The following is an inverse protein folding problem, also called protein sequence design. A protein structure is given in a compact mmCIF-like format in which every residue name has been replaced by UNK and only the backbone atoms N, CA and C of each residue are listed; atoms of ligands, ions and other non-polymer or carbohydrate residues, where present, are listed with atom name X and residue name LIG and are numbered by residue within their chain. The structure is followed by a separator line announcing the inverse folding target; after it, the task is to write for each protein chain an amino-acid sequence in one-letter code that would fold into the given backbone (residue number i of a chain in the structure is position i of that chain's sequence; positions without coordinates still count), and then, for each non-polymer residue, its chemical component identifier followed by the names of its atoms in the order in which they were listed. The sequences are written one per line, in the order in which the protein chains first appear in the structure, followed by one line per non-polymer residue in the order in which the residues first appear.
data_IF_512666933940
#
_entry.id   IF_512666933940
#
_cell.length_a   1.000
_cell.length_b   1.000
_cell.length_c   1.000
_cell.angle_alpha   90.00
_cell.angle_beta   90.00
_cell.angle_gamma   90.00
#
_symmetry.space_group_name_H-M   'P 1'
#
loop_
_entity.id
_entity.type
_entity.pdbx_description
1 polymer ?
#
# COMPACT_ATOMS: atom_id res chain seq x y z
N UNK A 1 14.91 -6.98 -14.67
CA UNK A 1 12.81 -6.82 -14.96
C UNK A 1 12.07 -7.68 -14.79
N UNK A 2 11.31 -8.26 -14.13
CA UNK A 2 10.51 -9.36 -14.18
C UNK A 2 8.84 -9.12 -14.95
N UNK A 3 8.78 -7.60 -14.96
CA UNK A 3 7.39 -7.27 -15.11
C UNK A 3 7.56 -6.08 -16.25
N UNK A 4 8.07 -6.28 -17.32
CA UNK A 4 8.73 -5.28 -18.05
C UNK A 4 7.45 -3.95 -18.59
N UNK A 5 6.00 -4.98 -18.99
CA UNK A 5 4.89 -4.24 -19.07
C UNK A 5 4.66 -3.44 -17.48
N UNK A 6 5.10 -3.61 -16.51
CA UNK A 6 4.44 -2.60 -15.72
C UNK A 6 5.37 -1.55 -15.30
N UNK A 7 4.94 -0.02 -15.19
CA UNK A 7 5.38 0.87 -14.77
C UNK A 7 5.67 0.95 -13.57
N UNK A 8 6.40 1.33 -13.09
CA UNK A 8 6.86 1.75 -11.65
C UNK A 8 6.78 3.56 -11.77
N UNK A 9 6.18 4.23 -10.51
CA UNK A 9 6.16 5.25 -10.33
C UNK A 9 6.81 5.83 -8.81
N UNK A 10 7.55 6.56 -8.61
CA UNK A 10 8.23 6.98 -7.44
C UNK A 10 7.80 8.08 -6.61
N UNK A 11 7.18 8.37 -5.45
CA UNK A 11 6.67 9.79 -4.88
C UNK A 11 7.93 10.53 -4.55
N UNK A 12 9.01 9.62 -4.51
CA UNK A 12 10.54 9.85 -3.64
C UNK A 12 11.44 9.08 -4.28
N UNK A 13 12.37 9.44 -5.30
CA UNK A 13 13.65 9.15 -5.56
C UNK A 13 14.79 9.52 -4.90
N UNK A 14 14.87 10.53 -4.20
CA UNK A 14 15.83 11.42 -3.89
C UNK A 14 15.87 12.06 -2.59
N UNK A 15 17.10 12.39 -1.67
CA UNK A 15 16.69 12.66 -0.02
C UNK A 15 15.79 14.64 -0.29
N UNK A 16 14.46 14.10 -0.19
CA UNK A 16 13.76 15.20 -0.04
C UNK A 16 12.43 14.71 0.69
N UNK A 17 11.75 15.91 0.64
CA UNK A 17 10.44 15.84 1.66
C UNK A 17 9.51 15.85 0.65
N UNK A 18 8.81 14.84 -0.20
CA UNK A 18 7.41 15.92 -0.42
C UNK A 18 6.66 15.29 0.60
N UNK A 19 5.32 16.19 0.95
CA UNK A 19 4.07 16.10 2.04
C UNK A 19 3.90 14.86 1.40
N UNK A 20 2.59 14.36 2.22
CA UNK A 20 1.25 13.52 2.13
C UNK A 20 0.27 13.87 1.15
N UNK A 21 0.41 15.04 0.98
CA UNK A 21 -0.53 15.62 0.24
C UNK A 21 -0.05 16.29 -1.55
N UNK A 22 1.44 15.95 -1.84
CA UNK A 22 2.18 16.18 -3.03
C UNK A 22 2.15 14.11 -3.15
N UNK A 23 2.44 13.49 -2.52
CA UNK A 23 1.94 11.99 -2.96
C UNK A 23 0.88 11.63 -3.28
N UNK A 24 -0.02 12.26 -2.51
CA UNK A 24 -1.44 11.82 -3.09
C UNK A 24 -2.11 12.47 -4.70
N UNK A 25 -1.30 13.31 -4.16
CA UNK A 25 -1.69 14.12 -5.48
C UNK A 25 -0.99 13.64 -6.55
N UNK A 26 0.65 13.35 -6.47
CA UNK A 26 0.74 12.55 -7.74
C UNK A 26 0.87 11.34 -8.49
N UNK A 27 -0.08 10.65 -7.68
CA UNK A 27 -0.82 9.30 -7.48
C UNK A 27 -2.34 9.53 -8.26
N UNK A 28 -3.22 10.39 -7.65
CA UNK A 28 -4.37 10.74 -8.25
C UNK A 28 -3.97 11.82 -9.52
N UNK A 29 -3.35 12.07 -10.08
CA UNK A 29 -3.04 13.02 -11.35
C UNK A 29 -2.26 11.78 -12.65
N UNK A 30 -2.60 10.02 -12.66
CA UNK A 30 -1.65 9.45 -13.10
C UNK A 30 -2.76 9.30 -13.79
N UNK A 31 -2.47 9.30 -15.37
CA UNK A 31 -3.90 9.24 -16.48
C UNK A 31 -3.65 7.70 -16.99
N UNK A 32 -4.65 6.91 -16.79
CA UNK A 32 -4.79 5.36 -17.32
C UNK A 32 -5.40 5.21 -18.62
N UNK A 33 -4.91 4.01 -19.62
CA UNK A 33 -5.64 4.06 -20.72
C UNK A 33 -6.51 2.78 -20.46
N UNK A 34 -7.23 2.58 -21.80
CA UNK A 34 -8.07 1.87 -21.52
C UNK A 34 -7.31 0.55 -21.13
N UNK A 35 -7.82 -0.27 -19.93
CA UNK A 35 -7.38 -1.90 -19.64
C UNK A 35 -6.22 -1.09 -18.99
N UNK A 36 -5.78 -0.30 -18.34
CA UNK A 36 -4.78 0.14 -17.68
C UNK A 36 -5.18 0.02 -15.71
N UNK A 37 -4.80 -0.39 -14.96
CA UNK A 37 -4.86 -0.18 -13.85
C UNK A 37 -4.14 0.54 -12.64
N UNK A 38 -4.21 0.82 -11.21
CA UNK A 38 -3.02 1.76 -10.54
C UNK A 38 -3.40 1.12 -9.13
N UNK A 39 -2.02 0.62 -8.66
CA UNK A 39 -1.96 0.15 -7.16
C UNK A 39 -1.00 1.82 -6.35
N UNK A 40 -1.55 1.96 -5.42
CA UNK A 40 -0.71 2.49 -4.44
C UNK A 40 -0.30 1.91 -3.30
N UNK A 41 0.92 1.54 -3.30
CA UNK A 41 1.39 1.38 -2.13
C UNK A 41 2.64 2.35 -1.22
N UNK A 42 2.37 2.45 -0.11
CA UNK A 42 3.16 3.19 0.82
C UNK A 42 4.19 2.73 1.67
N UNK A 43 5.46 2.93 1.74
CA UNK A 43 6.14 2.32 2.39
C UNK A 43 7.02 2.86 3.85
N UNK A 44 6.59 2.91 4.74
CA UNK A 44 6.74 3.17 6.48
C UNK A 44 7.80 2.78 7.32
N UNK A 45 7.77 3.48 8.25
CA UNK A 45 8.81 3.03 9.47
C UNK A 45 8.02 3.22 10.63
N UNK A 46 7.47 2.76 11.53
CA UNK A 46 6.43 3.10 12.41
C UNK A 46 7.52 3.50 13.81
N UNK A 47 6.60 4.60 14.69
CA UNK A 47 6.99 4.58 15.68
C UNK A 47 6.01 4.46 16.71
N UNK A 48 6.79 4.21 18.03
CA UNK A 48 5.67 4.35 18.97
C UNK A 48 6.45 4.82 20.41
N UNK A 49 5.46 5.37 21.49
CA UNK A 49 6.08 5.87 23.02
C UNK A 49 6.35 4.51 23.31
N UNK A 50 5.60 3.29 23.33
CA UNK A 50 6.64 2.32 24.02
C UNK A 50 7.48 1.69 22.62
N UNK A 51 9.20 1.69 23.52
CA UNK A 51 9.58 0.85 23.16
C UNK A 51 9.75 -0.43 22.90
N UNK A 52 9.16 -1.21 23.23
CA UNK A 52 8.79 -2.50 23.38
C UNK A 52 7.90 -3.11 22.57
N UNK A 53 7.31 -1.66 21.59
CA UNK A 53 6.54 -2.27 20.09
C UNK A 53 7.62 -2.36 19.16
N UNK A 54 6.74 -3.42 18.26
CA UNK A 54 8.13 -4.41 17.72
C UNK A 54 7.38 -5.10 16.30
N UNK A 55 7.56 -4.95 15.34
CA UNK A 55 7.17 -6.40 14.06
C UNK A 55 6.67 -5.29 12.69
N UNK A 56 6.32 -6.08 11.67
CA UNK A 56 5.43 -5.42 10.66
C UNK A 56 4.30 -5.27 10.54
N UNK A 57 3.65 -4.42 9.53
CA UNK A 57 2.39 -4.75 9.52
C UNK A 57 1.69 -3.95 8.12
N UNK A 58 0.58 -4.42 7.54
CA UNK A 58 -0.04 -4.16 6.38
C UNK A 58 -1.23 -3.21 6.84
N UNK A 59 -1.23 -1.93 6.48
CA UNK A 59 -2.64 -1.26 6.47
C UNK A 59 -3.65 -0.43 5.44
N UNK A 60 -4.70 -1.15 5.39
CA UNK A 60 -5.74 -1.12 4.31
C UNK A 60 -7.20 0.25 5.04
N UNK A 61 -8.15 0.66 4.00
CA UNK A 61 -8.92 1.97 4.21
C UNK A 61 -9.63 1.17 5.19
N UNK A 62 -10.45 0.93 5.73
CA UNK A 62 -11.83 0.73 6.69
C UNK A 62 -12.93 0.61 5.76
N UNK A 63 -13.77 -0.50 5.03
CA UNK A 63 -14.55 -0.75 4.25
C UNK A 63 -15.46 0.37 4.69
N UNK A 64 -15.92 1.34 5.84
CA UNK A 64 -16.65 1.82 6.44
C UNK A 64 -16.56 2.86 6.00
N UNK A 65 -15.35 3.47 6.08
CA UNK A 65 -15.02 4.92 5.44
C UNK A 65 -15.38 5.06 3.85
N UNK A 66 -15.85 6.04 3.55
CA UNK A 66 -16.45 6.31 2.14
C UNK A 66 -15.45 7.41 1.23
N UNK A 67 -14.99 7.30 0.63
CA UNK A 67 -14.32 7.78 -0.96
C UNK A 67 -14.72 8.40 -1.63
N UNK A 68 -15.03 9.51 -2.31
CA UNK A 68 -14.93 9.94 -3.71
C UNK A 68 -13.96 9.26 -4.80
N UNK A 69 -14.25 8.32 -5.89
CA UNK A 69 -13.29 8.02 -6.47
C UNK A 69 -13.47 7.86 -7.71
N UNK A 70 -15.01 8.30 -8.04
CA UNK A 70 -15.18 8.45 -9.28
C UNK A 70 -15.79 9.96 -10.07
N UNK A 71 -15.23 10.46 -10.85
CA UNK A 71 -15.30 11.71 -11.32
C UNK A 71 -17.09 12.25 -11.20
N UNK A 72 -17.48 13.16 -10.78
CA UNK A 72 -18.66 13.45 -11.12
C UNK A 72 -19.21 14.16 -12.42
N UNK A 73 -18.10 14.63 -13.14
CA UNK A 73 -17.87 14.86 -14.12
C UNK A 73 -18.02 13.82 -15.59
N UNK A 74 -17.74 12.88 -15.25
CA UNK A 74 -17.42 11.66 -16.29
C UNK A 74 -18.78 10.79 -16.42
N UNK A 75 -19.15 11.00 -15.18
CA UNK A 75 -20.90 9.74 -15.22
C UNK A 75 -22.20 10.86 -15.05
N UNK A 76 -23.71 10.39 -15.53
CA UNK A 76 -24.45 11.25 -14.99
C UNK A 76 -25.16 11.34 -13.44
N UNK A 77 -25.70 12.03 -12.97
CA UNK A 77 -25.82 12.63 -11.99
C UNK A 77 -26.45 11.38 -10.95
N UNK A 78 -27.51 10.73 -11.59
CA UNK A 78 -28.24 9.83 -11.31
C UNK A 78 -27.70 8.84 -10.55
N UNK A 79 -26.37 8.27 -11.70
CA UNK A 79 -25.97 6.81 -11.44
C UNK A 79 -24.50 6.94 -10.56
N UNK A 80 -24.25 8.16 -10.26
CA UNK A 80 -23.06 8.73 -9.72
C UNK A 80 -22.63 8.05 -8.24
N UNK A 81 -23.56 8.07 -7.38
CA UNK A 81 -23.33 7.27 -6.20
C UNK A 81 -23.82 6.01 -6.46
N UNK A 82 -24.18 5.30 -7.10
CA UNK A 82 -24.12 3.61 -7.51
C UNK A 82 -22.84 3.07 -7.63
N UNK A 83 -22.18 4.47 -8.75
CA UNK A 83 -21.28 3.60 -9.24
C UNK A 83 -19.67 3.62 -8.60
N UNK A 84 -19.87 5.03 -8.02
CA UNK A 84 -18.53 5.03 -6.47
C UNK A 84 -18.74 3.75 -5.65
N UNK A 85 -19.47 3.89 -5.32
CA UNK A 85 -20.13 2.23 -4.09
C UNK A 85 -19.67 1.42 -4.68
N UNK A 86 -20.44 1.09 -6.06
CA UNK A 86 -19.22 -0.18 -5.99
C UNK A 86 -17.68 -0.26 -6.58
N UNK A 87 -17.77 1.09 -7.05
CA UNK A 87 -15.66 0.98 -7.08
C UNK A 87 -14.90 0.99 -6.04
N UNK A 88 -15.52 1.55 -4.61
CA UNK A 88 -15.19 1.76 -3.47
C UNK A 88 -15.40 0.27 -3.25
N UNK A 89 -15.90 -0.43 -2.82
CA UNK A 89 -16.07 -2.08 -2.41
C UNK A 89 -15.40 -2.40 -3.43
N UNK A 90 -14.89 -2.63 -4.61
CA UNK A 90 -13.95 -3.09 -5.53
C UNK A 90 -12.60 -2.79 -4.92
N UNK A 91 -11.90 -1.64 -4.81
CA UNK A 91 -10.66 -1.13 -4.11
C UNK A 91 -10.79 -1.07 -2.74
N UNK A 92 -11.57 -1.64 -2.11
CA UNK A 92 -11.27 -2.01 -0.40
C UNK A 92 -11.26 -3.40 -0.55
N UNK A 93 -11.60 -4.56 -1.54
CA UNK A 93 -11.86 -5.78 -2.03
C UNK A 93 -9.73 -6.02 -2.01
N UNK A 94 -9.74 -5.02 -3.41
CA UNK A 94 -8.48 -5.51 -4.16
C UNK A 94 -7.38 -4.73 -3.03
N UNK A 95 -7.53 -3.79 -1.93
CA UNK A 95 -6.86 -3.14 -0.96
C UNK A 95 -6.85 -4.52 0.37
N UNK A 96 -7.52 -5.38 0.90
CA UNK A 96 -7.40 -6.42 1.74
C UNK A 96 -6.69 -7.42 0.75
N UNK A 97 -6.83 -7.65 -0.35
CA UNK A 97 -6.43 -8.71 -1.17
C UNK A 97 -4.57 -8.43 -1.40
N UNK A 98 -4.55 -7.32 -1.83
CA UNK A 98 -2.79 -6.39 -1.45
C UNK A 98 -2.34 -6.51 -0.39
N UNK A 99 -3.07 -6.64 0.77
CA UNK A 99 -2.37 -6.19 1.93
C UNK A 99 -2.27 -7.50 2.60
N UNK A 100 -2.96 -8.88 2.55
CA UNK A 100 -2.45 -9.99 2.73
C UNK A 100 -1.98 -10.76 1.73
N UNK A 101 -1.28 -10.89 0.60
CA UNK A 101 -0.32 -11.00 -0.62
C UNK A 101 0.85 -9.80 -0.15
N UNK A 102 0.60 -9.36 0.61
CA UNK A 102 2.16 -8.03 0.92
C UNK A 102 2.94 -8.90 2.59
N UNK A 103 1.65 -9.23 3.16
CA UNK A 103 1.95 -9.38 4.63
C UNK A 103 2.98 -10.96 4.35
N UNK A 104 2.19 -11.96 3.67
CA UNK A 104 2.44 -13.18 3.29
C UNK A 104 3.88 -13.11 2.65
N UNK A 105 4.32 -12.15 1.96
CA UNK A 105 5.18 -11.84 1.07
C UNK A 105 6.49 -11.86 2.42
N UNK A 106 6.42 -10.51 2.70
CA UNK A 106 6.92 -10.26 4.50
C UNK A 106 7.10 -11.30 5.35
N UNK A 107 6.52 -11.69 5.93
CA UNK A 107 6.62 -12.87 6.66
C UNK A 107 7.33 -14.17 6.59
N UNK A 108 7.03 -14.49 4.98
CA UNK A 108 7.99 -15.34 4.11
C UNK A 108 9.36 -15.44 4.18
N UNK A 109 9.96 -13.60 4.17
CA UNK A 109 11.41 -12.79 4.29
C UNK A 109 12.33 -12.97 5.67
N UNK A 110 11.25 -11.97 6.46
CA UNK A 110 11.59 -11.61 7.46
C UNK A 110 10.76 -11.76 8.86
N UNK A 111 10.15 -12.67 9.15
CA UNK A 111 9.07 -12.94 10.11
C UNK A 111 9.74 -13.99 10.89
N UNK A 112 10.83 -14.73 11.11
CA UNK A 112 11.76 -15.19 11.91
C UNK A 112 12.54 -13.94 12.53
N UNK A 113 12.60 -12.40 12.47
CA UNK A 113 13.15 -11.65 12.43
C UNK A 113 12.57 -10.52 13.30
N UNK A 114 11.70 -10.56 12.61
CA UNK A 114 10.11 -9.09 13.13
C UNK A 114 8.95 -9.92 13.22
N UNK A 115 8.31 -9.72 14.19
CA UNK A 115 6.94 -10.47 14.32
C UNK A 115 5.94 -9.63 13.25
N UNK A 116 5.07 -10.65 13.43
CA UNK A 116 3.94 -10.38 12.37
C UNK A 116 2.69 -9.92 12.85
N UNK A 117 2.20 -8.14 12.60
CA UNK A 117 1.34 -7.75 13.18
C UNK A 117 -0.20 -8.02 12.58
N UNK A 118 -0.38 -8.56 11.51
CA UNK A 118 -1.12 -8.44 10.46
C UNK A 118 -1.46 -7.35 9.91
N UNK A 119 -2.63 -8.02 8.67
CA UNK A 119 -3.16 -6.57 8.37
C UNK A 119 -4.39 -6.02 8.82
N UNK A 120 -4.31 -4.41 9.09
CA UNK A 120 -4.95 -3.73 9.92
C UNK A 120 -5.89 -2.46 9.01
N UNK A 121 -7.08 -2.04 9.59
CA UNK A 121 -7.21 -1.07 8.97
C UNK A 121 -7.36 -0.11 9.83
N UNK A 122 -7.61 1.41 9.19
CA UNK A 122 -7.13 2.57 9.71
C UNK A 122 -7.35 3.87 8.46
N UNK A 123 -7.75 5.02 8.99
CA UNK A 123 -8.01 6.22 7.67
C UNK A 123 -6.18 6.88 7.82
N UNK A 124 -5.28 6.16 7.13
CA UNK A 124 -4.46 6.92 6.89
C UNK A 124 -3.88 8.23 5.79
N UNK A 125 -4.12 8.95 5.78
CA UNK A 125 -3.69 10.23 5.05
C UNK A 125 -3.97 9.53 3.94
N UNK A 126 -2.58 8.77 3.29
CA UNK A 126 -2.44 8.44 2.19
C UNK A 126 -3.31 7.27 1.30
N UNK A 127 -3.49 6.60 2.34
CA UNK A 127 -4.63 5.26 1.65
C UNK A 127 -6.44 5.90 1.37
N UNK A 128 -6.33 7.02 2.25
CA UNK A 128 -7.98 7.80 2.26
C UNK A 128 -8.06 8.59 1.18
N UNK A 129 -6.98 9.34 1.10
CA UNK A 129 -7.43 10.13 -0.04
C UNK A 129 -6.65 9.80 -1.63
N UNK A 130 -6.49 8.65 -1.70
CA UNK A 130 -6.18 8.24 -3.09
C UNK A 130 -7.35 7.45 -3.41
N UNK A 131 -7.17 7.59 -5.05
CA UNK A 131 -8.37 7.01 -5.85
C UNK A 131 -8.48 5.68 -6.40
N UNK A 132 -7.69 5.01 -5.78
CA UNK A 132 -7.42 3.61 -6.00
C UNK A 132 -6.79 2.74 -5.20
N UNK A 133 -6.92 1.53 -5.32
CA UNK A 133 -6.72 0.42 -4.14
C UNK A 133 -5.38 0.64 -3.88
N UNK A 134 -5.26 0.46 -2.34
CA UNK A 134 -4.33 1.28 -1.53
C UNK A 134 -3.49 0.43 -0.39
N UNK A 135 -2.45 0.46 -0.24
CA UNK A 135 -1.86 0.02 1.46
C UNK A 135 -1.07 0.92 1.72
N UNK A 136 -0.68 0.52 3.28
CA UNK A 136 0.57 1.25 3.75
C UNK A 136 1.03 0.17 4.67
N UNK A 137 3.11 0.06 4.67
CA UNK A 137 2.90 -1.00 4.99
C UNK A 137 4.60 -0.58 6.00
N UNK A 138 4.11 -1.02 7.19
CA UNK A 138 5.23 -0.47 8.35
C UNK A 138 6.09 -1.85 8.34
N UNK A 139 7.11 -1.60 8.33
CA UNK A 139 8.23 -2.08 8.03
C UNK A 139 9.23 -2.48 9.54
N UNK A 140 8.64 -2.06 10.51
CA UNK A 140 9.32 -2.04 12.07
C UNK A 140 9.17 -0.69 12.95
N UNK A 141 9.23 -0.97 13.83
CA UNK A 141 9.77 0.42 14.92
C UNK A 141 10.52 0.91 15.05
N UNK A 142 11.04 2.14 14.37
CA UNK A 142 12.52 2.95 14.69
C UNK A 142 12.42 3.36 16.49
N UNK A 143 11.42 3.01 17.11
CA UNK A 143 11.44 3.48 18.18
C UNK A 143 12.09 2.59 19.28
N UNK A 144 12.07 1.26 18.40
CA UNK A 144 12.76 0.01 18.89
C UNK A 144 14.32 -0.62 18.68
N UNK A 145 15.07 -0.89 20.11
CA UNK A 145 16.04 -0.63 19.99
C UNK A 145 16.86 -2.08 19.27
N UNK A 146 16.22 -3.29 19.25
CA UNK A 146 15.92 -4.26 17.96
C UNK A 146 16.07 -3.79 16.32
N UNK A 147 14.74 -3.59 16.48
CA UNK A 147 14.52 -3.51 15.43
C UNK A 147 14.81 -2.20 14.07
N UNK A 148 15.11 -0.90 14.84
CA UNK A 148 16.57 -0.21 14.75
C UNK A 148 18.01 -0.41 13.94
N UNK A 149 18.54 -1.82 14.71
CA UNK A 149 19.63 -2.23 13.50
C UNK A 149 19.21 -2.82 12.56
N UNK A 150 18.13 -3.84 12.80
CA UNK A 150 17.45 -4.21 11.61
C UNK A 150 17.06 -3.46 10.48
N UNK A 151 16.28 -2.39 10.75
CA UNK A 151 16.06 -1.61 9.51
C UNK A 151 17.44 -0.86 9.04
N UNK A 152 18.47 -0.92 9.81
CA UNK A 152 19.67 -0.48 9.17
C UNK A 152 20.81 -1.01 8.36
N UNK A 153 19.96 -2.70 8.42
CA UNK A 153 20.77 -3.77 7.70
C UNK A 153 20.54 -3.66 6.54
N UNK A 154 21.64 -3.74 5.51
CA UNK A 154 21.34 -3.62 3.83
C UNK A 154 20.57 -4.73 3.33
N UNK A 155 20.87 -5.73 4.24
CA UNK A 155 20.39 -7.44 4.37
C UNK A 155 18.61 -7.10 4.39
N UNK A 156 18.56 -6.72 5.74
CA UNK A 156 17.35 -6.76 5.98
C UNK A 156 16.32 -6.29 5.38
N UNK A 157 16.92 -4.94 4.68
CA UNK A 157 15.83 -4.43 3.51
C UNK A 157 16.00 -4.80 2.31
N UNK A 158 16.88 -5.40 2.18
CA UNK A 158 16.79 -6.05 0.72
C UNK A 158 15.86 -7.19 0.94
N UNK A 159 15.75 -8.21 2.06
CA UNK A 159 14.40 -8.90 2.27
C UNK A 159 13.01 -8.23 2.74
N UNK A 160 12.99 -7.34 3.15
CA UNK A 160 11.86 -6.44 3.07
C UNK A 160 11.27 -6.24 1.66
N UNK A 161 12.56 -5.45 0.88
CA UNK A 161 11.77 -5.31 -0.81
C UNK A 161 11.35 -6.84 -1.92
N UNK A 162 12.34 -7.68 -1.40
CA UNK A 162 11.85 -9.04 -1.75
C UNK A 162 10.55 -9.60 -1.53
N UNK A 163 9.83 -9.76 -0.13
CA UNK A 163 8.98 -9.53 0.45
C UNK A 163 7.86 -8.72 -0.16
N UNK A 164 7.88 -7.46 -0.78
CA UNK A 164 6.90 -6.96 -0.70
C UNK A 164 6.79 -7.29 -2.53
N UNK A 165 8.01 -7.36 -3.06
CA UNK A 165 8.12 -7.90 -4.49
C UNK A 165 7.28 -9.14 -4.73
N UNK A 166 7.41 -10.07 -3.95
CA UNK A 166 6.77 -11.18 -4.01
C UNK A 166 5.36 -11.33 -3.44
N UNK A 167 4.86 -10.38 -2.76
CA UNK A 167 3.41 -10.15 -2.35
C UNK A 167 2.56 -9.44 -3.56
N UNK A 168 3.35 -8.27 -3.80
CA UNK A 168 2.79 -8.07 -4.95
C UNK A 168 3.19 -8.55 -6.36
N UNK A 169 3.52 -9.21 -6.87
CA UNK A 169 3.37 -10.26 -8.02
C UNK A 169 2.55 -11.31 -7.71
N UNK A 170 2.36 -11.92 -6.69
CA UNK A 170 1.28 -12.74 -6.34
C UNK A 170 -0.11 -12.21 -6.74
N UNK A 171 -0.31 -10.99 -6.07
CA UNK A 171 -1.45 -10.18 -5.86
C UNK A 171 -2.07 -10.11 -7.51
N UNK A 172 -1.30 -9.86 -8.27
CA UNK A 172 -0.87 -9.11 -9.46
C UNK A 172 -1.32 -10.14 -10.98
N UNK A 173 -0.78 -11.43 -10.29
CA UNK A 173 -1.03 -12.94 -11.20
C UNK A 173 -2.27 -13.19 -11.14
N UNK A 174 -3.00 -13.19 -9.38
CA UNK A 174 -4.55 -13.52 -9.62
C UNK A 174 -5.63 -12.35 -10.09
N UNK A 175 -5.39 -11.18 -10.29
CA UNK A 175 -5.90 -10.18 -10.41
C UNK A 175 -5.88 -10.02 -12.23
N UNK A 176 -4.82 -10.38 -12.64
CA UNK A 176 -4.80 -10.47 -13.88
C UNK A 176 -5.33 -11.70 -14.72
N UNK A 177 -5.26 -12.73 -14.11
CA UNK A 177 -5.80 -14.62 -14.43
C UNK A 177 -7.62 -14.54 -13.65
N UNK A 178 -8.01 -13.49 -13.33
CA UNK A 178 -9.37 -13.72 -12.98
C UNK A 178 -10.36 -12.83 -13.91
#
# INVERSE_FOLDING_TARGET
KAYPDKKILLTRDKDVYPTLEDRVNMANSVKLKKNESILYVSVHVNASLSSKAAGFEVWYLPPEYRREVVDKKTVPKEIHSILNSMMEEEFTMESILMAQNILDGLDAQIGKKSPNRGIRANQWFVVRNVKMPSVLIELGFISNKTEIKLLNSPDYLKKCSLGIYNGLSAFISNFENN
#
